data_IF_610810281310
#
_entry.id   IF_610810281310
#
_cell.length_a   1.000
_cell.length_b   1.000
_cell.length_c   1.000
_cell.angle_alpha   90.00
_cell.angle_beta   90.00
_cell.angle_gamma   90.00
#
_symmetry.space_group_name_H-M   'P 1'
#
loop_
_entity.id
_entity.type
_entity.pdbx_description
1 polymer ?
#
# COMPACT_ATOMS: atom_id res chain seq x y z
N UNK A 1 24.82 -6.77 25.48
CA UNK A 1 23.61 -7.29 25.21
C UNK A 1 23.77 -7.32 24.53
N UNK A 2 24.65 -9.19 23.44
CA UNK A 2 24.56 -9.06 22.07
C UNK A 2 22.81 -8.86 21.25
N UNK A 3 22.65 -8.28 20.62
CA UNK A 3 21.55 -7.85 19.75
C UNK A 3 22.09 -9.39 18.50
N UNK A 4 20.71 -10.35 18.76
CA UNK A 4 20.66 -11.67 18.10
C UNK A 4 21.99 -11.54 17.39
N UNK A 5 21.98 -13.25 17.70
CA UNK A 5 23.23 -14.11 17.01
C UNK A 5 23.17 -13.58 15.59
N UNK A 6 24.49 -13.80 14.73
CA UNK A 6 24.57 -13.49 13.21
C UNK A 6 23.96 -14.79 13.12
N UNK A 7 22.57 -14.81 12.19
CA UNK A 7 22.56 -15.92 11.53
C UNK A 7 23.14 -16.61 10.75
N UNK A 8 23.67 -17.72 10.86
CA UNK A 8 24.51 -18.59 10.12
C UNK A 8 25.04 -18.09 8.87
N UNK A 9 26.35 -17.67 8.18
CA UNK A 9 25.93 -17.45 6.63
C UNK A 9 25.45 -18.78 5.78
N UNK A 10 24.13 -18.33 5.85
CA UNK A 10 23.58 -18.99 5.05
C UNK A 10 23.85 -19.03 3.25
N UNK A 11 23.66 -19.97 2.88
CA UNK A 11 23.68 -20.61 1.51
C UNK A 11 22.86 -19.61 0.15
N UNK A 12 22.12 -18.60 1.10
CA UNK A 12 20.98 -17.70 0.37
C UNK A 12 22.03 -17.04 -0.84
N UNK A 13 22.86 -15.94 -0.21
CA UNK A 13 23.73 -15.26 -1.15
C UNK A 13 22.86 -14.30 -2.00
N UNK A 14 23.83 -14.42 -3.48
CA UNK A 14 22.84 -13.82 -4.51
C UNK A 14 22.57 -15.16 -5.59
N UNK A 15 21.81 -16.14 -4.61
CA UNK A 15 21.11 -17.28 -5.52
C UNK A 15 19.72 -16.46 -6.01
N UNK A 16 19.00 -16.55 -7.25
CA UNK A 16 17.90 -15.69 -7.35
C UNK A 16 16.62 -17.06 -7.02
N UNK A 17 17.05 -18.25 -7.12
CA UNK A 17 15.59 -19.47 -6.93
C UNK A 17 16.36 -19.68 -5.76
N UNK A 18 15.82 -19.11 -4.39
CA UNK A 18 16.24 -19.71 -3.11
C UNK A 18 15.27 -18.98 -1.96
N UNK A 19 15.32 -19.74 -0.98
CA UNK A 19 14.00 -19.04 0.00
C UNK A 19 14.69 -18.54 0.85
N UNK A 20 15.17 -17.52 1.08
CA UNK A 20 15.35 -16.53 2.05
C UNK A 20 15.21 -16.32 3.35
N UNK A 21 16.28 -16.73 4.17
CA UNK A 21 16.66 -17.66 5.76
C UNK A 21 16.12 -16.14 6.65
N UNK A 22 15.83 -14.76 6.82
CA UNK A 22 15.41 -13.45 7.65
C UNK A 22 14.69 -13.06 7.26
N UNK A 23 14.03 -12.14 7.50
CA UNK A 23 12.33 -10.97 7.18
C UNK A 23 12.84 -10.11 8.64
N UNK A 24 12.48 -10.48 9.83
CA UNK A 24 12.76 -9.21 10.65
C UNK A 24 13.90 -8.36 11.64
N UNK A 25 14.61 -9.15 11.20
CA UNK A 25 15.86 -9.09 11.77
C UNK A 25 16.69 -7.42 11.47
N UNK A 26 17.91 -6.86 12.27
CA UNK A 26 18.14 -5.80 12.32
C UNK A 26 19.25 -6.21 11.50
N UNK A 27 19.57 -5.41 9.69
CA UNK A 27 20.73 -5.66 9.66
C UNK A 27 21.85 -4.58 9.42
N UNK A 28 23.04 -5.47 10.07
CA UNK A 28 23.90 -4.76 10.64
C UNK A 28 24.83 -3.73 9.60
N UNK A 29 25.78 -2.85 10.15
CA UNK A 29 25.82 -1.91 9.31
C UNK A 29 27.01 -2.19 8.45
N UNK A 30 27.59 -3.25 8.52
CA UNK A 30 28.38 -3.54 7.50
C UNK A 30 27.86 -4.75 6.16
N UNK A 31 26.73 -4.72 6.47
CA UNK A 31 25.72 -5.24 5.18
C UNK A 31 24.66 -4.58 4.32
N UNK A 32 24.63 -3.21 5.15
CA UNK A 32 24.18 -2.07 4.08
C UNK A 32 24.58 -1.58 2.99
N UNK A 33 23.97 -1.28 2.17
CA UNK A 33 24.44 -0.73 1.03
C UNK A 33 23.20 -0.16 0.34
N UNK A 34 23.48 0.24 -0.96
CA UNK A 34 22.38 0.94 -1.99
C UNK A 34 22.90 2.85 -1.53
N UNK A 35 22.09 3.09 -2.45
CA UNK A 35 22.12 5.32 -2.43
C UNK A 35 20.25 5.64 -2.28
N UNK A 36 20.61 6.31 -1.58
CA UNK A 36 18.99 6.90 -1.84
C UNK A 36 18.24 7.09 -3.32
N UNK A 37 18.82 7.33 -4.12
CA UNK A 37 18.29 7.87 -5.63
C UNK A 37 16.81 6.53 -6.03
N UNK A 38 18.57 5.27 -6.03
CA UNK A 38 17.46 3.83 -5.98
C UNK A 38 16.64 3.89 -5.62
N UNK A 39 15.62 4.59 -4.32
CA UNK A 39 14.98 4.44 -3.81
C UNK A 39 13.36 5.06 -4.99
N UNK A 40 13.77 6.00 -5.35
CA UNK A 40 12.59 6.24 -6.69
C UNK A 40 11.91 5.66 -7.38
N UNK A 41 12.84 4.35 -7.92
CA UNK A 41 12.71 3.29 -8.78
C UNK A 41 12.15 2.13 -7.64
N UNK A 42 12.78 1.99 -6.62
CA UNK A 42 12.03 0.85 -5.69
C UNK A 42 10.44 0.98 -5.67
N UNK A 43 10.41 2.52 -5.60
CA UNK A 43 8.82 2.84 -5.64
C UNK A 43 7.40 3.25 -6.56
N UNK A 44 8.35 3.56 -7.51
CA UNK A 44 7.82 3.72 -8.82
C UNK A 44 7.22 2.40 -9.45
N UNK A 45 7.89 1.37 -9.42
CA UNK A 45 7.92 0.09 -9.62
C UNK A 45 6.75 -0.85 -9.43
N UNK A 46 6.37 -0.87 -8.07
CA UNK A 46 4.88 -1.45 -7.56
C UNK A 46 3.39 -0.63 -8.11
N UNK A 47 3.81 0.28 -8.25
CA UNK A 47 2.84 1.25 -8.21
C UNK A 47 2.64 1.36 -10.18
N UNK A 48 3.22 0.94 -10.98
CA UNK A 48 2.85 0.39 -12.37
C UNK A 48 2.39 -0.42 -12.57
N UNK A 49 0.83 -0.19 -12.01
CA UNK A 49 -0.12 -1.32 -12.09
C UNK A 49 -1.37 -0.80 -12.75
N UNK A 50 -2.17 -1.61 -12.98
CA UNK A 50 -3.83 -0.93 -13.11
C UNK A 50 -4.46 -0.54 -12.23
N UNK A 51 -4.34 -1.31 -11.09
CA UNK A 51 -5.24 -0.69 -9.31
C UNK A 51 -4.63 0.51 -9.49
N UNK A 52 -3.62 1.54 -9.37
CA UNK A 52 -3.20 2.49 -9.85
C UNK A 52 -4.45 3.45 -10.53
N UNK A 53 -3.97 3.04 -11.61
CA UNK A 53 -4.97 3.92 -12.43
C UNK A 53 -6.25 3.99 -12.22
N UNK A 54 -6.97 2.54 -11.76
CA UNK A 54 -8.26 2.26 -11.35
C UNK A 54 -8.72 3.43 -10.19
N UNK A 55 -8.23 3.69 -9.59
CA UNK A 55 -8.56 4.72 -8.41
C UNK A 55 -8.96 6.14 -9.03
N UNK A 56 -8.05 6.70 -10.32
CA UNK A 56 -8.25 7.86 -10.74
C UNK A 56 -9.81 7.57 -11.66
N UNK A 57 -9.82 6.58 -12.51
CA UNK A 57 -11.68 6.18 -12.92
C UNK A 57 -12.13 6.13 -11.71
N UNK A 58 -12.23 5.79 -11.12
CA UNK A 58 -13.53 6.00 -9.57
C UNK A 58 -13.87 7.39 -9.44
N UNK A 59 -12.94 7.75 -9.46
CA UNK A 59 -12.93 9.82 -8.95
C UNK A 59 -13.68 10.09 -9.98
N UNK A 60 -14.04 9.88 -11.46
CA UNK A 60 -14.77 10.20 -12.55
C UNK A 60 -15.94 9.10 -12.29
N UNK A 61 -15.98 8.19 -12.29
CA UNK A 61 -16.95 6.56 -12.57
C UNK A 61 -18.10 6.85 -11.57
N UNK A 62 -17.48 6.88 -10.08
CA UNK A 62 -18.35 6.56 -9.34
C UNK A 62 -18.10 7.67 -8.22
N UNK A 63 -17.44 8.82 -8.17
CA UNK A 63 -17.37 9.63 -7.35
C UNK A 63 -18.09 11.24 -7.97
N UNK A 64 -18.08 11.12 -8.95
CA UNK A 64 -18.70 12.10 -10.11
C UNK A 64 -18.17 13.55 -9.95
N UNK A 65 -16.83 13.17 -10.21
CA UNK A 65 -16.16 14.21 -10.40
C UNK A 65 -15.90 14.53 -12.05
N UNK A 66 -15.70 15.95 -11.93
CA UNK A 66 -15.30 16.43 -13.36
C UNK A 66 -13.64 16.01 -13.31
N UNK A 67 -12.84 16.04 -14.59
CA UNK A 67 -11.39 15.24 -15.01
C UNK A 67 -10.81 16.78 -14.28
N UNK A 68 -10.77 17.81 -13.93
CA UNK A 68 -9.50 18.54 -13.06
C UNK A 68 -10.04 18.32 -11.53
N UNK A 69 -11.36 18.08 -10.82
CA UNK A 69 -11.81 18.08 -9.42
C UNK A 69 -11.18 16.70 -9.27
N UNK A 70 -10.98 15.78 -10.11
CA UNK A 70 -10.32 14.68 -9.46
C UNK A 70 -8.71 14.74 -9.74
N UNK A 71 -8.18 15.60 -10.74
CA UNK A 71 -6.95 15.57 -10.47
C UNK A 71 -6.63 16.31 -9.32
N UNK A 72 -7.24 17.45 -8.75
CA UNK A 72 -7.13 17.79 -7.48
C UNK A 72 -7.17 17.42 -6.40
N UNK A 73 -8.29 15.98 -6.41
CA UNK A 73 -8.14 15.30 -5.33
C UNK A 73 -7.14 13.90 -4.83
N UNK A 74 -6.75 13.91 -6.48
CA UNK A 74 -6.00 12.53 -5.94
C UNK A 74 -4.57 13.58 -5.86
N UNK A 75 -3.76 14.49 -6.49
CA UNK A 75 -3.12 15.14 -6.15
C UNK A 75 -2.93 15.52 -4.21
N UNK A 76 -4.54 15.98 -3.78
CA UNK A 76 -4.19 16.08 -2.61
C UNK A 76 -4.28 14.63 -1.23
N UNK A 77 -5.17 13.84 -1.87
CA UNK A 77 -4.74 12.42 -1.24
C UNK A 77 -3.51 11.36 -1.16
N UNK A 78 -3.06 11.91 -2.64
CA UNK A 78 -1.16 10.90 -2.78
C UNK A 78 -0.68 11.98 -1.69
N UNK A 79 -0.66 13.05 -2.38
CA UNK A 79 0.26 13.89 -1.49
C UNK A 79 0.72 13.57 -0.26
N UNK A 80 -0.71 13.98 0.79
CA UNK A 80 -0.60 13.35 1.96
C UNK A 80 -0.04 11.76 2.23
N UNK A 81 -0.39 10.75 1.23
CA UNK A 81 0.28 10.12 1.93
C UNK A 81 1.43 9.94 1.39
N UNK A 82 2.33 10.09 0.53
CA UNK A 82 3.54 10.62 0.43
C UNK A 82 4.51 11.73 1.19
N UNK A 83 3.59 12.29 1.80
CA UNK A 83 4.22 12.95 3.21
C UNK A 83 4.63 11.86 4.07
N UNK A 84 3.66 11.45 4.05
CA UNK A 84 3.69 10.18 5.55
C UNK A 84 4.94 9.03 5.37
N UNK A 85 5.01 8.69 3.82
CA UNK A 85 6.13 7.77 3.68
C UNK A 85 7.79 8.39 3.01
N UNK A 86 7.60 9.68 3.51
CA UNK A 86 8.86 10.66 3.18
C UNK A 86 8.93 10.11 4.80
N UNK A 87 8.37 10.53 5.86
CA UNK A 87 8.48 10.75 7.32
C UNK A 87 9.10 9.47 8.19
N UNK A 88 8.58 8.47 7.24
CA UNK A 88 8.92 6.66 7.37
C UNK A 88 10.21 6.36 6.86
N UNK A 89 10.17 6.55 5.72
CA UNK A 89 11.02 5.61 4.62
C UNK A 89 12.90 6.79 5.42
N UNK A 90 12.43 8.03 5.95
CA UNK A 90 13.38 8.57 6.70
C UNK A 90 14.26 8.21 7.47
N UNK A 91 13.55 7.21 8.54
CA UNK A 91 14.38 6.39 9.71
C UNK A 91 15.04 5.03 9.33
N UNK A 92 14.22 4.71 8.30
CA UNK A 92 14.64 3.11 8.13
C UNK A 92 16.20 3.22 7.96
N UNK A 93 17.28 3.56 7.56
CA UNK A 93 18.84 4.04 7.90
C UNK A 93 18.99 4.21 9.09
N UNK A 94 18.45 5.07 9.99
CA UNK A 94 19.23 5.26 11.38
C UNK A 94 18.32 3.71 12.01
N UNK A 95 17.55 3.00 12.09
CA UNK A 95 17.62 1.72 12.55
C UNK A 95 17.70 0.21 12.33
N UNK A 96 18.05 0.12 11.03
CA UNK A 96 17.90 -1.10 10.27
C UNK A 96 17.48 -1.95 10.35
N UNK A 97 15.50 -1.47 10.61
CA UNK A 97 14.87 -2.76 10.97
C UNK A 97 13.84 -2.35 9.91
N UNK A 98 12.33 -3.61 9.87
CA UNK A 98 11.42 -3.10 9.06
C UNK A 98 10.66 -2.16 9.96
N UNK A 99 9.54 -1.59 8.96
CA UNK A 99 8.62 -0.59 9.48
C UNK A 99 7.95 -1.15 10.60
N UNK A 100 6.87 -2.49 10.42
CA UNK A 100 6.40 -2.88 11.55
C UNK A 100 7.21 -3.02 12.90
N UNK A 101 8.91 -3.27 13.08
CA UNK A 101 9.44 -3.55 13.88
C UNK A 101 9.76 -2.34 14.46
N UNK A 102 10.18 -1.47 13.93
CA UNK A 102 10.05 0.13 13.94
C UNK A 102 8.67 0.69 15.24
N UNK A 103 7.73 0.32 14.73
CA UNK A 103 6.61 0.15 15.13
C UNK A 103 6.08 -0.03 16.73
N UNK A 104 7.34 -0.28 17.35
CA UNK A 104 6.94 -1.61 18.62
C UNK A 104 7.50 -0.33 19.26
N UNK A 105 8.21 0.54 19.07
CA UNK A 105 8.39 1.99 19.65
C UNK A 105 6.77 2.53 20.75
N UNK A 106 6.13 2.68 19.57
CA UNK A 106 4.48 3.44 19.82
C UNK A 106 3.84 2.24 20.28
N UNK A 107 3.78 1.13 19.94
CA UNK A 107 2.97 0.20 20.53
C UNK A 107 3.21 -0.41 21.54
N UNK A 108 4.59 -1.11 21.57
CA UNK A 108 5.52 -2.16 22.88
C UNK A 108 5.02 -3.69 21.95
N UNK A 109 6.22 -4.22 22.37
CA UNK A 109 6.10 -5.54 21.89
C UNK A 109 5.03 -6.42 21.28
N UNK A 110 3.79 -6.34 22.65
CA UNK A 110 3.09 -6.74 22.37
C UNK A 110 1.89 -6.52 21.52
N UNK A 111 1.77 -5.38 22.15
CA UNK A 111 0.46 -4.24 21.84
C UNK A 111 0.58 -4.10 19.88
N UNK A 112 1.76 -4.39 19.40
CA UNK A 112 2.04 -4.14 17.82
C UNK A 112 1.87 -5.64 17.20
N UNK A 113 0.97 -6.49 18.04
CA UNK A 113 0.81 -7.51 17.11
C UNK A 113 -0.44 -7.41 16.26
N UNK A 114 -1.36 -6.12 16.83
CA UNK A 114 -2.67 -5.60 16.40
C UNK A 114 -1.79 -5.09 14.74
N UNK A 115 -1.51 -3.74 14.58
CA UNK A 115 -1.24 -3.24 13.58
C UNK A 115 -0.18 -4.04 12.79
N UNK A 116 0.69 -5.06 13.36
CA UNK A 116 0.97 -5.92 12.16
C UNK A 116 0.34 -7.12 11.56
N UNK A 117 -0.56 -7.90 11.93
CA UNK A 117 -2.06 -8.46 11.54
C UNK A 117 -2.49 -7.60 10.87
N UNK A 118 -2.91 -6.00 11.17
CA UNK A 118 -3.81 -5.55 9.79
C UNK A 118 -2.91 -5.27 8.47
N UNK A 119 -1.73 -4.57 9.15
CA UNK A 119 -0.58 -4.83 7.89
C UNK A 119 -0.35 -5.93 7.18
N UNK A 120 -0.35 -7.18 7.52
CA UNK A 120 -0.35 -8.72 7.10
C UNK A 120 -1.24 -8.94 6.24
N UNK A 121 -2.90 -9.11 6.45
CA UNK A 121 -3.98 -9.18 5.92
C UNK A 121 -4.11 -7.92 4.99
N UNK A 122 -3.94 -6.84 5.13
CA UNK A 122 -3.55 -5.90 4.10
C UNK A 122 -3.11 -6.04 3.03
N UNK A 123 -1.94 -6.29 3.25
CA UNK A 123 -0.73 -7.04 1.79
C UNK A 123 -0.88 -8.41 1.35
N UNK A 124 -0.96 -9.03 2.26
CA UNK A 124 -1.16 -10.46 1.75
C UNK A 124 -2.19 -11.28 1.21
N UNK A 125 -3.52 -10.46 1.87
CA UNK A 125 -5.02 -10.46 1.55
C UNK A 125 -5.67 -9.52 0.15
N UNK A 126 -5.84 -8.78 1.20
CA UNK A 126 -6.17 -7.49 0.63
C UNK A 126 -5.95 -7.13 -1.06
N UNK A 127 -4.24 -6.59 -0.90
CA UNK A 127 -3.81 -6.19 -2.36
C UNK A 127 -3.73 -7.33 -2.95
N UNK A 128 -2.96 -8.39 -2.43
CA UNK A 128 -3.15 -9.72 -3.54
C UNK A 128 -4.53 -10.18 -3.93
N UNK A 129 -5.71 -9.42 -3.32
CA UNK A 129 -6.61 -9.93 -4.15
C UNK A 129 -7.50 -9.50 -5.14
N UNK A 130 -7.06 -8.13 -4.89
CA UNK A 130 -7.05 -6.20 -5.87
C UNK A 130 -6.35 -6.90 -6.86
N UNK A 131 -5.21 -7.38 -7.17
CA UNK A 131 -3.90 -7.30 -7.67
C UNK A 131 -4.72 -8.24 -8.86
N UNK A 132 -5.37 -9.21 -7.88
CA UNK A 132 -5.20 -10.82 -8.92
C UNK A 132 -6.57 -10.13 -9.59
N UNK A 133 -7.54 -10.02 -8.94
CA UNK A 133 -8.72 -9.58 -10.00
C UNK A 133 -8.42 -8.65 -11.08
N UNK A 134 -7.52 -7.82 -11.15
CA UNK A 134 -6.61 -6.43 -12.02
C UNK A 134 -6.73 -7.47 -13.02
N UNK A 135 -5.80 -8.17 -12.95
CA UNK A 135 -4.94 -9.03 -13.91
C UNK A 135 -5.67 -10.48 -14.44
N UNK A 136 -6.51 -10.72 -13.52
CA UNK A 136 -8.13 -11.48 -14.36
C UNK A 136 -9.01 -10.94 -15.39
N UNK A 137 -9.10 -9.45 -15.23
CA UNK A 137 -10.38 -9.03 -15.98
C UNK A 137 -8.99 -8.99 -17.76
N UNK A 138 -7.96 -8.48 -17.24
CA UNK A 138 -6.68 -8.42 -18.37
C UNK A 138 -6.79 -9.34 -18.96
N UNK A 139 -6.48 -10.64 -18.15
CA UNK A 139 -6.24 -11.99 -19.29
C UNK A 139 -8.11 -12.50 -19.88
N UNK A 140 -8.47 -12.50 -19.43
CA UNK A 140 -10.26 -12.42 -19.68
C UNK A 140 -10.07 -11.58 -21.03
N UNK A 141 -10.14 -9.98 -21.08
CA UNK A 141 -10.12 -9.20 -22.08
C UNK A 141 -9.36 -9.44 -23.27
N UNK A 142 -7.90 -9.91 -23.02
CA UNK A 142 -6.67 -10.67 -24.19
C UNK A 142 -7.29 -11.46 -24.29
N UNK A 143 -7.64 -12.71 -24.10
CA UNK A 143 -8.13 -14.09 -24.47
C UNK A 143 -9.63 -14.87 -24.21
N UNK A 144 -10.37 -13.98 -24.14
CA UNK A 144 -11.65 -13.88 -24.16
C UNK A 144 -12.27 -15.32 -23.03
N UNK A 145 -11.43 -16.08 -22.43
CA UNK A 145 -12.25 -16.88 -21.72
C UNK A 145 -12.44 -16.11 -20.30
N UNK A 146 -13.56 -16.85 -19.12
CA UNK A 146 -14.13 -16.62 -18.37
C UNK A 146 -13.31 -15.59 -17.24
N UNK A 147 -13.49 -14.59 -16.48
CA UNK A 147 -12.37 -13.66 -15.71
C UNK A 147 -11.99 -14.96 -14.62
N UNK A 148 -12.91 -15.93 -14.28
CA UNK A 148 -12.32 -16.90 -13.00
C UNK A 148 -11.12 -17.85 -13.53
N UNK A 149 -10.78 -18.18 -15.00
CA UNK A 149 -9.58 -18.99 -15.56
C UNK A 149 -8.68 -17.65 -15.28
N UNK A 150 -8.80 -16.68 -15.57
CA UNK A 150 -7.80 -15.73 -15.14
C UNK A 150 -7.34 -15.28 -13.91
N UNK A 151 -8.13 -15.26 -12.89
CA UNK A 151 -7.88 -15.39 -11.83
C UNK A 151 -7.20 -16.51 -10.96
N UNK A 152 -7.36 -18.05 -11.35
CA UNK A 152 -6.80 -18.89 -11.12
C UNK A 152 -5.21 -18.52 -11.51
N UNK A 153 -4.84 -18.30 -12.91
CA UNK A 153 -3.69 -18.35 -13.69
C UNK A 153 -3.01 -17.12 -12.61
N UNK A 154 -3.34 -15.62 -12.39
CA UNK A 154 -2.39 -14.75 -11.86
C UNK A 154 -2.47 -15.40 -10.52
N UNK A 155 -3.29 -16.08 -9.98
CA UNK A 155 -3.20 -16.63 -8.26
C UNK A 155 -1.83 -17.32 -8.23
N UNK A 156 -1.84 -18.06 -9.60
CA UNK A 156 -0.97 -19.64 -9.36
C UNK A 156 0.17 -19.17 -9.35
N UNK A 157 0.67 -17.91 -10.54
CA UNK A 157 1.46 -17.09 -11.15
C UNK A 157 2.23 -16.91 -9.59
N UNK A 158 1.51 -15.85 -9.41
CA UNK A 158 2.08 -14.73 -7.97
C UNK A 158 2.36 -15.63 -6.76
N UNK A 159 1.73 -16.04 -6.53
CA UNK A 159 2.25 -17.34 -5.21
C UNK A 159 3.32 -18.34 -5.56
N UNK A 160 3.64 -18.82 -6.78
CA UNK A 160 4.86 -19.33 -7.17
C UNK A 160 5.86 -18.36 -6.83
N UNK A 161 5.83 -17.20 -7.32
CA UNK A 161 7.31 -16.07 -7.60
C UNK A 161 7.43 -15.62 -5.93
N UNK A 162 6.25 -15.70 -5.44
CA UNK A 162 6.46 -15.20 -3.95
C UNK A 162 6.90 -15.82 -2.83
N UNK A 163 6.82 -17.62 -3.49
CA UNK A 163 7.48 -18.45 -2.81
C UNK A 163 8.84 -18.71 -2.52
N UNK A 164 9.41 -18.54 -3.87
CA UNK A 164 10.89 -18.38 -3.98
C UNK A 164 11.99 -17.11 -3.44
N UNK A 165 10.88 -16.20 -2.52
CA UNK A 165 11.23 -14.95 -2.07
C UNK A 165 12.13 -13.89 -2.37
N UNK A 166 12.33 -12.85 -1.60
CA UNK A 166 13.23 -11.56 -2.17
C UNK A 166 13.79 -11.60 -3.86
N UNK A 167 14.77 -12.54 -3.56
CA UNK A 167 15.95 -12.67 -4.79
C UNK A 167 15.26 -12.78 -6.03
N UNK A 168 14.39 -13.23 -6.32
CA UNK A 168 13.37 -14.08 -7.41
C UNK A 168 12.48 -12.68 -8.03
N UNK A 169 11.87 -11.92 -6.64
CA UNK A 169 11.12 -10.80 -6.58
C UNK A 169 11.99 -9.69 -7.22
N UNK A 170 12.70 -9.61 -6.85
CA UNK A 170 13.64 -8.00 -7.36
C UNK A 170 14.44 -8.40 -8.90
N UNK A 171 14.42 -9.57 -9.27
CA UNK A 171 15.21 -10.12 -10.54
C UNK A 171 13.91 -9.98 -11.70
N UNK A 172 12.50 -10.38 -11.42
CA UNK A 172 11.49 -10.14 -11.46
C UNK A 172 11.13 -8.61 -12.17
N UNK A 173 11.16 -7.60 -11.09
CA UNK A 173 11.13 -6.53 -10.88
C UNK A 173 12.18 -5.30 -11.46
N UNK A 174 13.01 -6.30 -11.47
CA UNK A 174 14.15 -5.46 -12.57
C UNK A 174 14.12 -5.59 -14.08
N UNK A 175 13.15 -6.72 -14.65
CA UNK A 175 12.75 -6.94 -15.92
C UNK A 175 11.75 -6.71 -16.65
N UNK A 176 10.78 -6.85 -15.36
CA UNK A 176 9.45 -6.14 -15.86
C UNK A 176 9.25 -4.64 -15.72
N UNK A 177 9.71 -3.85 -15.17
CA UNK A 177 9.52 -2.61 -14.64
C UNK A 177 9.81 -1.82 -16.10
N UNK A 178 10.98 -2.04 -16.57
CA UNK A 178 11.25 -0.90 -18.06
C UNK A 178 10.37 -1.64 -18.64
N UNK A 179 9.80 -2.44 -19.49
CA UNK A 179 8.73 -3.02 -20.45
C UNK A 179 7.65 -2.10 -20.13
N UNK A 180 6.93 -2.69 -18.68
CA UNK A 180 5.98 -1.76 -17.85
C UNK A 180 5.85 -0.05 -18.14
N UNK A 181 7.32 0.26 -17.86
CA UNK A 181 6.79 1.61 -18.05
C UNK A 181 6.70 2.20 -19.31
N UNK A 182 7.42 1.44 -20.33
CA UNK A 182 7.32 1.99 -21.72
C UNK A 182 5.60 1.82 -22.37
N UNK A 183 5.12 0.57 -21.90
CA UNK A 183 3.90 0.14 -22.37
C UNK A 183 3.09 1.35 -21.69
N UNK A 184 2.74 1.17 -20.60
CA UNK A 184 1.84 2.34 -19.52
C UNK A 184 2.33 3.64 -20.15
N UNK A 185 3.25 3.96 -20.42
CA UNK A 185 3.54 5.53 -20.81
C UNK A 185 3.18 5.44 -22.44
N UNK A 186 3.15 4.66 -23.13
CA UNK A 186 2.44 4.50 -24.62
C UNK A 186 1.19 4.58 -24.51
N UNK A 187 0.60 3.97 -23.68
CA UNK A 187 -1.05 3.90 -23.12
C UNK A 187 -0.96 5.30 -22.57
N UNK A 188 -0.83 5.86 -21.86
CA UNK A 188 -0.97 7.24 -21.41
C UNK A 188 -0.62 8.49 -22.65
N UNK A 189 0.20 8.25 -23.16
CA UNK A 189 -0.28 9.15 -24.51
C UNK A 189 -1.01 9.17 -24.95
N UNK A 190 -1.22 8.14 -25.34
CA UNK A 190 -2.90 7.40 -26.33
C UNK A 190 -4.01 8.26 -25.68
N UNK A 191 -3.98 7.46 -24.95
CA UNK A 191 -5.34 8.49 -23.87
C UNK A 191 -5.52 10.19 -23.87
N UNK A 192 -4.38 10.48 -23.62
CA UNK A 192 -4.59 11.85 -23.69
C UNK A 192 -4.71 12.39 -24.75
N UNK A 193 -4.16 11.90 -26.03
CA UNK A 193 -4.24 12.10 -27.36
C UNK A 193 -5.54 12.43 -27.82
N UNK A 194 -6.21 11.55 -27.42
CA UNK A 194 -8.44 11.32 -27.34
C UNK A 194 -9.31 11.84 -26.10
N UNK A 195 -8.46 11.98 -25.12
CA UNK A 195 -8.98 12.09 -23.69
C UNK A 195 -10.15 13.89 -24.10
N UNK A 196 -11.44 13.82 -23.83
CA UNK A 196 -11.90 15.19 -23.80
C UNK A 196 -11.59 16.05 -22.29
N UNK A 197 -10.73 16.31 -22.10
CA UNK A 197 -10.34 17.03 -21.14
C UNK A 197 -11.30 18.25 -20.13
N UNK A 198 -12.31 18.84 -20.98
CA UNK A 198 -12.97 20.09 -20.77
C UNK A 198 -14.48 19.59 -20.64
N UNK A 199 -14.81 18.37 -21.21
CA UNK A 199 -16.14 18.37 -21.32
C UNK A 199 -16.80 16.89 -20.72
N UNK A 200 -15.67 16.15 -19.29
CA UNK A 200 -16.18 14.95 -18.63
C UNK A 200 -17.03 15.66 -17.84
N UNK A 201 -18.15 15.15 -18.48
CA UNK A 201 -19.58 15.13 -17.35
C UNK A 201 -19.19 14.49 -16.24
N UNK A 202 -19.61 14.63 -15.30
CA UNK A 202 -19.72 13.62 -13.38
C UNK A 202 -20.76 12.60 -14.30
N UNK A 203 -20.06 11.27 -13.56
CA UNK A 203 -21.48 9.73 -13.68
C UNK A 203 -22.68 10.69 -13.23
N UNK A 204 -23.79 10.20 -13.53
CA UNK A 204 -25.18 10.99 -13.14
C UNK A 204 -25.42 10.48 -11.91
N UNK A 205 -25.20 9.13 -11.31
CA UNK A 205 -25.72 8.67 -10.26
C UNK A 205 -23.90 8.85 -8.71
N UNK A 206 -23.28 9.69 -9.47
CA UNK A 206 -22.26 10.03 -8.46
C UNK A 206 -22.24 10.85 -7.67
N UNK A 207 -21.66 10.89 -6.24
CA UNK A 207 -21.82 11.65 -5.40
C UNK A 207 -21.63 13.25 -5.25
N UNK A 208 -20.64 13.69 -6.13
CA UNK A 208 -20.53 14.57 -6.87
C UNK A 208 -20.47 15.34 -5.93
N UNK A 209 -19.75 17.12 -5.71
CA UNK A 209 -19.56 17.92 -5.25
C UNK A 209 -18.25 18.20 -3.87
N UNK A 210 -18.61 18.24 -2.93
CA UNK A 210 -17.72 18.37 -1.92
C UNK A 210 -17.23 16.59 -1.52
N UNK A 211 -18.53 15.60 -1.84
CA UNK A 211 -18.38 14.28 -0.79
C UNK A 211 -17.41 13.97 -1.99
N UNK A 212 -17.71 13.68 -3.16
CA UNK A 212 -17.09 12.96 -4.19
C UNK A 212 -15.48 13.51 -4.36
N UNK A 213 -15.18 14.86 -4.17
CA UNK A 213 -13.84 15.44 -3.82
C UNK A 213 -13.36 14.50 -2.59
N UNK A 214 -13.66 14.42 -1.84
CA UNK A 214 -13.50 14.07 -0.18
C UNK A 214 -13.33 12.43 -0.09
N UNK A 215 -13.94 11.73 -1.05
CA UNK A 215 -13.64 10.27 -1.56
C UNK A 215 -12.61 10.31 -2.20
N UNK A 216 -12.74 10.93 -3.22
CA UNK A 216 -11.34 11.24 -3.94
C UNK A 216 -9.91 11.38 -3.66
N UNK A 217 -10.09 12.31 -2.65
CA UNK A 217 -8.85 12.46 -1.97
C UNK A 217 -8.61 11.48 -0.59
N UNK A 218 -9.78 10.53 0.10
CA UNK A 218 -9.62 9.11 0.54
C UNK A 218 -9.22 8.17 -0.11
N UNK A 219 -9.54 8.13 -1.03
CA UNK A 219 -9.32 6.88 -1.62
C UNK A 219 -7.59 6.89 -2.05
N UNK A 220 -7.77 8.38 -2.78
CA UNK A 220 -6.20 8.28 -3.10
C UNK A 220 -5.24 8.28 -2.18
N UNK A 221 -5.49 8.72 -0.62
CA UNK A 221 -4.71 8.64 0.22
C UNK A 221 -4.60 7.12 0.40
N UNK A 222 -5.74 6.76 0.56
CA UNK A 222 -6.06 4.91 1.17
C UNK A 222 -4.91 4.22 0.36
N UNK A 223 -4.87 4.21 -1.02
CA UNK A 223 -4.01 3.71 -1.78
C UNK A 223 -2.32 4.01 -1.30
N UNK A 224 -2.23 5.53 -1.84
CA UNK A 224 -0.57 5.97 -1.19
C UNK A 224 -0.19 5.90 -0.06
N UNK A 225 -0.93 6.21 1.05
CA UNK A 225 -0.91 5.40 2.60
C UNK A 225 -0.85 3.95 2.83
N UNK A 226 -1.65 3.52 2.25
CA UNK A 226 -1.22 2.20 1.99
C UNK A 226 0.51 1.40 2.10
N UNK A 227 1.30 1.94 1.21
CA UNK A 227 2.47 1.67 1.22
C UNK A 227 3.79 2.20 2.23
N UNK A 228 3.01 3.16 3.44
CA UNK A 228 3.83 3.70 4.61
C UNK A 228 3.69 2.88 5.79
N UNK A 229 3.08 1.15 5.93
CA UNK A 229 3.36 0.19 6.82
C UNK A 229 4.85 -0.69 6.04
N UNK A 230 5.87 -0.19 5.07
CA UNK A 230 6.04 -0.95 4.31
C UNK A 230 7.71 0.20 4.06
N UNK A 231 6.96 1.29 4.34
CA UNK A 231 8.11 2.28 3.73
C UNK A 231 9.71 2.12 4.61
N UNK A 232 10.47 1.43 5.81
CA UNK A 232 11.53 1.30 6.21
C UNK A 232 11.68 -0.22 5.41
N UNK A 233 10.67 -1.19 5.20
CA UNK A 233 11.49 -2.35 4.73
C UNK A 233 12.35 -2.37 3.71
N UNK A 234 12.50 -1.34 2.96
CA UNK A 234 13.61 -1.11 2.11
C UNK A 234 14.37 -0.26 2.04
N UNK A 235 14.21 0.65 2.80
CA UNK A 235 15.08 1.77 3.28
C UNK A 235 16.33 1.42 4.43
N UNK A 236 15.40 0.42 5.18
CA UNK A 236 16.60 -0.59 6.12
C UNK A 236 17.92 -0.89 5.74
N UNK A 237 17.93 -0.82 4.51
CA UNK A 237 19.52 -1.58 3.81
C UNK A 237 20.68 -0.42 3.44
N UNK A 238 19.98 0.88 3.27
CA UNK A 238 20.68 1.76 3.08
C UNK A 238 21.43 2.41 4.64
N UNK A 239 23.04 3.04 3.97
CA UNK A 239 23.74 3.21 5.27
C UNK A 239 23.31 3.75 6.29
N UNK A 240 23.11 3.89 7.44
CA UNK A 240 23.37 4.66 8.49
C UNK A 240 23.90 6.44 8.31
N UNK A 241 24.60 6.43 7.58
CA UNK A 241 25.53 8.01 6.98
C UNK A 241 24.74 8.35 6.15
N UNK A 242 23.84 8.14 5.02
CA UNK A 242 22.92 8.73 4.10
C UNK A 242 21.78 9.73 5.11
N UNK A 243 21.97 11.11 3.84
CA UNK A 243 20.67 11.95 4.56
C UNK A 243 19.15 11.04 4.86
N UNK A 244 19.19 11.06 5.58
CA UNK A 244 17.29 10.94 6.07
C UNK A 244 16.15 11.47 5.29
N UNK A 245 17.05 13.24 4.55
CA UNK A 245 16.08 14.09 4.17
C UNK A 245 16.43 13.60 2.66
N UNK A 246 17.38 13.08 1.99
CA UNK A 246 17.42 12.83 0.41
C UNK A 246 16.62 10.81 0.44
N UNK A 247 16.58 10.30 1.69
CA UNK A 247 16.23 8.83 1.60
C UNK A 247 14.39 8.90 1.71
N UNK A 248 13.66 9.40 2.30
CA UNK A 248 12.71 10.27 2.39
C UNK A 248 11.95 10.60 1.18
N UNK A 249 12.81 11.90 0.53
CA UNK A 249 12.33 12.70 -0.93
C UNK A 249 12.33 11.10 -2.25
N UNK A 250 13.57 10.91 -2.40
CA UNK A 250 13.20 9.62 -3.10
C UNK A 250 12.12 8.42 -3.04
N UNK A 251 12.16 8.32 -1.76
CA UNK A 251 10.97 7.18 -1.80
C UNK A 251 9.65 7.98 -1.99
N UNK A 252 9.17 9.38 -1.15
CA UNK A 252 8.34 9.67 -1.36
C UNK A 252 7.85 10.18 -2.85
N UNK A 253 9.08 10.86 -3.49
CA UNK A 253 8.61 11.07 -4.97
C UNK A 253 8.61 10.04 -5.76
N UNK A 254 9.29 8.54 -6.14
CA UNK A 254 8.73 7.43 -6.85
C UNK A 254 7.11 6.88 -6.55
N UNK A 255 6.68 7.19 -5.19
CA UNK A 255 5.36 6.93 -4.69
C UNK A 255 4.94 8.15 -5.60
N UNK A 256 4.66 9.43 -5.14
CA UNK A 256 3.75 10.70 -5.32
C UNK A 256 3.81 10.39 -6.94
N UNK A 257 4.71 10.62 -7.90
CA UNK A 257 5.00 10.75 -8.91
C UNK A 257 4.42 9.28 -10.12
N UNK A 258 4.79 8.05 -9.89
CA UNK A 258 3.70 7.24 -10.20
C UNK A 258 2.47 6.87 -10.06
N UNK A 259 1.71 7.08 -8.79
CA UNK A 259 0.73 7.11 -8.51
C UNK A 259 -0.15 8.40 -8.85
N UNK A 260 0.30 9.53 -8.63
CA UNK A 260 -0.57 10.93 -9.68
C UNK A 260 -0.65 10.66 -10.61
N UNK A 261 0.39 9.90 -11.75
CA UNK A 261 0.90 10.03 -13.15
C UNK A 261 -0.56 8.71 -13.64
N UNK A 262 -0.36 7.84 -13.44
CA UNK A 262 -1.42 7.08 -13.38
C UNK A 262 -3.16 6.73 -13.07
N UNK A 263 -3.05 7.61 -11.85
CA UNK A 263 -4.28 8.36 -11.63
C UNK A 263 -5.10 9.05 -12.38
N UNK A 264 -4.15 10.25 -12.78
CA UNK A 264 -4.84 11.25 -13.81
C UNK A 264 -5.06 10.57 -14.76
N UNK A 265 -3.98 9.40 -15.54
CA UNK A 265 -4.28 8.74 -16.69
C UNK A 265 -5.85 8.14 -16.55
N UNK A 266 -5.98 7.62 -15.34
CA UNK A 266 -7.54 6.55 -15.14
C UNK A 266 -8.34 7.61 -15.29
N UNK A 267 -8.28 8.79 -14.63
CA UNK A 267 -9.33 9.92 -14.81
C UNK A 267 -9.46 10.39 -16.32
N UNK A 268 -8.80 10.26 -17.11
CA UNK A 268 -8.39 10.58 -18.32
C UNK A 268 -8.77 9.85 -19.22
N UNK A 269 -9.09 8.46 -18.73
CA UNK A 269 -9.55 7.59 -20.09
C UNK A 269 -10.71 7.25 -19.74
N UNK A 270 -11.83 7.78 -18.91
CA UNK A 270 -13.21 7.78 -18.41
C UNK A 270 -13.70 9.28 -19.37
N UNK A 271 -12.74 9.99 -19.68
CA UNK A 271 -13.70 11.30 -20.65
C UNK A 271 -13.65 11.10 -21.86
N UNK A 272 -13.51 9.78 -22.05
CA UNK A 272 -13.79 9.14 -24.12
C UNK A 272 -15.18 8.68 -24.30
N UNK A 273 -16.03 8.30 -23.29
CA UNK A 273 -17.47 8.02 -22.92
C UNK A 273 -17.32 6.14 -23.42
N UNK A 274 -16.58 5.63 -23.56
CA UNK A 274 -16.29 4.01 -23.88
C UNK A 274 -16.43 2.90 -22.11
N UNK A 275 -16.24 3.80 -21.12
CA UNK A 275 -15.94 3.31 -19.73
C UNK A 275 -17.24 2.94 -18.54
N UNK A 276 -16.76 1.31 -18.63
CA UNK A 276 -17.61 0.63 -17.98
C UNK A 276 -17.50 0.00 -16.38
N UNK A 277 -17.81 0.43 -15.21
CA UNK A 277 -17.07 -0.36 -13.94
C UNK A 277 -17.16 -1.69 -13.91
N UNK A 278 -18.14 -2.17 -14.97
CA UNK A 278 -18.21 -3.99 -14.74
C UNK A 278 -16.62 -4.31 -15.75
N UNK A 279 -16.26 -3.89 -16.39
CA UNK A 279 -14.99 -4.30 -17.01
C UNK A 279 -13.76 -3.08 -17.33
N UNK A 280 -13.58 -3.06 -16.07
CA UNK A 280 -12.30 -1.57 -15.77
C UNK A 280 -11.05 -1.37 -16.83
N UNK A 281 -10.56 -3.00 -17.54
CA UNK A 281 -9.49 -2.99 -17.94
C UNK A 281 -9.91 -3.13 -19.56
N UNK A 282 -11.19 -3.80 -19.78
CA UNK A 282 -11.14 -3.87 -21.32
C UNK A 282 -12.18 -1.88 -21.44
N UNK A 283 -12.42 -1.55 -20.80
CA UNK A 283 -12.48 -0.04 -20.80
C UNK A 283 -11.40 0.54 -21.11
N UNK A 284 -10.62 0.83 -20.29
CA UNK A 284 -8.93 1.16 -20.37
C UNK A 284 -8.55 1.30 -21.59
N UNK A 285 -8.43 -0.05 -22.28
CA UNK A 285 -8.09 -0.51 -23.39
C UNK A 285 -8.83 -0.45 -24.75
N UNK A 286 -10.07 0.17 -24.65
CA UNK A 286 -11.15 0.15 -25.27
C UNK A 286 -10.82 1.03 -27.19
N UNK A 287 -10.14 2.46 -26.47
CA UNK A 287 -9.63 3.22 -27.57
C UNK A 287 -8.55 3.08 -27.73
N UNK A 288 -7.25 2.42 -27.08
CA UNK A 288 -6.08 2.47 -27.66
C UNK A 288 -5.73 1.10 -28.95
N UNK A 289 -5.05 1.57 -29.73
CA UNK A 289 -5.00 0.75 -31.22
C UNK A 289 -4.48 -0.96 -30.55
N UNK A 290 -4.89 -1.56 -31.84
CA UNK A 290 -5.07 -3.28 -31.03
C UNK A 290 -3.66 -3.91 -30.86
N UNK A 291 -2.58 -3.44 -31.17
CA UNK A 291 -1.45 -3.93 -30.74
C UNK A 291 -1.17 -3.36 -29.28
N UNK A 292 -1.25 -1.97 -29.22
CA UNK A 292 -0.62 -1.19 -28.17
C UNK A 292 -1.99 -1.78 -27.02
N UNK A 293 -3.68 -1.97 -27.14
CA UNK A 293 -4.45 -2.41 -26.21
C UNK A 293 -3.81 -3.92 -25.65
N UNK A 294 -3.62 -4.81 -26.96
CA UNK A 294 -3.20 -6.29 -26.24
C UNK A 294 -1.63 -5.98 -25.69
N UNK A 295 -0.93 -5.45 -25.88
CA UNK A 295 0.52 -5.57 -24.94
C UNK A 295 0.16 -4.81 -23.42
N UNK A 296 -0.91 -3.64 -23.51
CA UNK A 296 -1.38 -2.92 -22.53
C UNK A 296 -1.84 -3.97 -21.43
N UNK A 297 -2.91 -4.46 -21.61
CA UNK A 297 -3.30 -5.74 -21.23
C UNK A 297 -2.54 -6.87 -20.64
N UNK A 298 -1.13 -7.39 -21.56
CA UNK A 298 -0.37 -8.38 -21.01
C UNK A 298 0.40 -7.01 -19.78
N UNK A 299 0.51 -5.99 -20.06
CA UNK A 299 1.43 -5.01 -19.02
C UNK A 299 0.41 -5.19 -17.60
N UNK A 300 -1.02 -5.27 -17.85
CA UNK A 300 -1.73 -5.15 -16.22
C UNK A 300 -1.31 -6.74 -15.74
N UNK A 301 -1.36 -7.59 -16.51
CA UNK A 301 -1.43 -8.85 -16.09
C UNK A 301 0.17 -9.26 -14.94
N UNK A 302 0.78 -8.44 -15.72
CA UNK A 302 2.82 -9.43 -15.38
C UNK A 302 2.46 -7.88 -14.26
N UNK A 303 2.14 -6.59 -14.31
CA UNK A 303 2.34 -5.46 -13.46
C UNK A 303 1.56 -6.40 -11.79
N UNK A 304 0.13 -6.89 -12.27
CA UNK A 304 -0.54 -7.22 -10.98
C UNK A 304 0.40 -8.44 -10.19
N UNK A 305 1.34 -9.19 -10.79
CA UNK A 305 2.13 -10.32 -10.05
C UNK A 305 3.24 -9.65 -9.55
N UNK A 306 3.46 -8.55 -10.14
CA UNK A 306 4.89 -7.68 -9.69
C UNK A 306 4.78 -7.05 -8.67
N UNK A 307 3.60 -6.11 -8.46
CA UNK A 307 3.15 -5.49 -7.23
C UNK A 307 2.74 -7.09 -6.02
N UNK A 308 2.06 -8.05 -6.20
CA UNK A 308 1.56 -8.92 -5.27
C UNK A 308 2.77 -10.00 -4.81
N UNK A 309 3.84 -9.52 -5.70
CA UNK A 309 5.36 -10.27 -4.86
C UNK A 309 5.56 -9.62 -3.78
N UNK A 310 5.87 -8.03 -3.70
CA UNK A 310 6.12 -7.00 -3.23
C UNK A 310 4.87 -7.60 -1.64
N UNK A 311 4.06 -7.05 -1.88
CA UNK A 311 3.32 -7.07 -1.20
C UNK A 311 2.93 -8.85 -0.27
N UNK A 312 3.19 -9.99 -0.91
CA UNK A 312 3.37 -11.30 0.01
C UNK A 312 4.65 -11.24 1.20
N UNK A 313 5.26 -10.59 0.17
CA UNK A 313 7.36 -10.52 0.73
C UNK A 313 7.30 -9.33 1.89
N UNK A 314 6.26 -8.41 2.02
CA UNK A 314 6.19 -7.68 3.41
C UNK A 314 5.20 -7.62 4.12
N UNK A 315 4.09 -8.57 3.97
CA UNK A 315 2.63 -9.04 4.48
C UNK A 315 3.68 -10.06 5.31
N UNK A 316 4.00 -11.13 4.75
CA UNK A 316 4.93 -12.15 5.54
C UNK A 316 6.23 -11.62 6.70
N UNK A 317 6.51 -10.48 6.30
CA UNK A 317 7.69 -9.74 7.46
C UNK A 317 7.15 -9.35 8.48
N UNK A 318 5.59 -8.67 8.17
CA UNK A 318 4.48 -7.84 9.12
C UNK A 318 4.26 -9.78 10.08
N UNK A 319 4.02 -10.19 9.44
CA UNK A 319 3.10 -11.64 10.03
C UNK A 319 4.51 -12.09 11.21
N UNK A 320 5.76 -11.99 10.82
CA UNK A 320 7.25 -12.77 11.56
C UNK A 320 7.11 -11.57 12.97
N UNK A 321 6.57 -10.03 12.72
CA UNK A 321 6.72 -9.03 13.46
C UNK A 321 5.73 -9.69 14.53
N UNK A 322 4.44 -10.18 14.78
CA UNK A 322 3.84 -10.60 15.76
C UNK A 322 4.54 -11.41 16.65
N UNK A 323 6.05 -12.06 16.19
CA UNK A 323 6.15 -12.97 17.50
C UNK A 323 5.94 -14.16 17.73
N UNK A 324 5.08 -14.62 16.07
CA UNK A 324 4.92 -16.17 16.58
C UNK A 324 6.43 -16.91 16.40
N UNK A 325 6.89 -17.85 17.26
CA UNK A 325 7.99 -18.75 16.75
C UNK A 325 7.83 -19.70 16.10
N UNK A 326 8.40 -19.85 14.56
CA UNK A 326 8.45 -20.63 14.00
C UNK A 326 9.65 -20.09 13.27
N UNK A 327 10.25 -21.77 12.79
CA UNK A 327 11.26 -21.54 11.43
C UNK A 327 11.47 -20.60 10.33
N UNK A 328 11.71 -19.49 9.87
CA UNK A 328 11.43 -18.74 9.18
C UNK A 328 11.01 -19.31 8.13
N UNK A 329 11.84 -20.41 7.19
CA UNK A 329 11.19 -21.12 6.10
C UNK A 329 9.79 -21.55 6.53
N UNK A 330 9.54 -21.93 7.81
CA UNK A 330 8.37 -22.52 7.80
C UNK A 330 6.76 -21.48 7.69
N UNK A 331 7.39 -20.61 8.14
CA UNK A 331 6.77 -19.56 8.58
C UNK A 331 5.85 -18.48 6.87
N UNK A 332 7.67 -18.32 6.43
CA UNK A 332 7.18 -17.80 5.02
C UNK A 332 6.65 -18.97 4.09
N UNK A 333 6.43 -20.48 3.96
CA UNK A 333 6.02 -21.31 3.38
C UNK A 333 3.85 -21.39 3.42
N UNK A 334 3.90 -21.27 4.98
CA UNK A 334 2.63 -21.46 5.78
C UNK A 334 2.09 -19.84 5.34
N UNK A 335 2.19 -18.40 5.83
CA UNK A 335 1.89 -17.01 5.02
C UNK A 335 1.66 -17.07 3.50
N UNK A 336 2.98 -17.81 2.72
CA UNK A 336 2.50 -17.33 1.45
C UNK A 336 1.22 -18.05 1.09
N UNK A 337 1.02 -19.60 1.61
CA UNK A 337 -0.09 -20.29 0.82
C UNK A 337 -1.50 -19.81 1.46
N UNK A 338 -1.31 -19.34 2.86
CA UNK A 338 -2.59 -18.68 3.18
C UNK A 338 -2.88 -17.40 2.78
N UNK A 339 -1.72 -16.44 2.14
CA UNK A 339 -2.39 -15.59 1.53
C UNK A 339 -2.65 -15.60 0.27
N UNK A 340 -2.09 -16.91 -0.89
CA UNK A 340 -2.78 -17.50 -2.01
C UNK A 340 -3.78 -18.02 -2.19
N UNK A 341 -4.03 -18.87 -0.70
CA UNK A 341 -5.94 -19.37 -0.39
C UNK A 341 -6.88 -18.38 0.06
N UNK A 342 -6.16 -17.67 0.93
CA UNK A 342 -7.39 -16.37 1.55
C UNK A 342 -7.57 -15.12 0.15
N UNK A 343 -6.67 -14.61 -0.47
CA UNK A 343 -6.54 -13.77 -1.44
C UNK A 343 -7.12 -14.23 -2.37
N UNK A 344 -7.32 -15.52 -3.00
CA UNK A 344 -7.91 -16.33 -3.87
C UNK A 344 -9.17 -16.39 -3.61
N UNK A 345 -9.85 -16.61 -2.16
CA UNK A 345 -11.45 -16.23 -1.83
C UNK A 345 -11.81 -15.17 -2.05
N UNK A 346 -11.02 -14.16 -1.93
CA UNK A 346 -11.55 -12.95 -1.94
C UNK A 346 -11.43 -12.39 -2.53
N UNK A 347 -10.49 -12.39 -3.76
CA UNK A 347 -10.76 -11.77 -4.98
C UNK A 347 -12.06 -12.79 -5.92
N UNK A 348 -12.20 -13.93 -5.56
CA UNK A 348 -13.46 -14.53 -6.36
C UNK A 348 -14.81 -14.01 -5.53
N UNK A 349 -14.80 -13.68 -4.35
CA UNK A 349 -16.10 -12.58 -4.14
C UNK A 349 -16.25 -11.28 -4.80
N UNK A 350 -15.04 -10.86 -4.63
CA UNK A 350 -15.00 -9.55 -5.19
C UNK A 350 -15.15 -9.20 -6.47
N UNK A 351 -14.61 -10.46 -7.84
CA UNK A 351 -15.11 -10.38 -8.55
C UNK A 351 -16.15 -10.09 -9.67
N UNK A 352 -17.46 -10.59 -8.91
CA UNK A 352 -18.65 -9.88 -9.63
C UNK A 352 -18.98 -8.17 -9.05
N UNK A 353 -18.46 -7.83 -8.49
CA UNK A 353 -18.44 -6.27 -7.96
C UNK A 353 -17.12 -5.85 -7.68
N UNK A 354 -16.31 -5.79 -8.77
CA UNK A 354 -14.77 -5.18 -8.19
C UNK A 354 -14.46 -4.14 -8.25
N UNK A 355 -15.63 -2.96 -8.58
CA UNK A 355 -15.18 -1.74 -8.20
C UNK A 355 -15.43 -1.30 -7.00
N UNK A 356 -16.91 -1.65 -6.62
CA UNK A 356 -16.77 -1.48 -5.01
C UNK A 356 -16.44 -2.23 -4.27
N UNK A 357 -15.98 -3.14 -4.34
CA UNK A 357 -15.20 -4.25 -3.87
C UNK A 357 -13.36 -3.19 -3.40
N UNK A 358 -13.22 -2.83 -4.54
CA UNK A 358 -12.04 -2.11 -4.51
C UNK A 358 -11.99 -0.66 -3.94
N UNK A 359 -13.26 0.16 -4.30
CA UNK A 359 -13.40 1.29 -3.32
C UNK A 359 -13.87 1.03 -1.59
N UNK A 360 -14.21 -0.10 -1.48
CA UNK A 360 -14.43 -0.43 0.06
C UNK A 360 -12.89 -0.69 0.94
N UNK A 361 -12.29 -1.64 0.00
CA UNK A 361 -10.79 -1.65 0.73
C UNK A 361 -9.70 -0.79 0.46
N UNK A 362 -9.86 0.09 -0.39
CA UNK A 362 -9.03 1.45 0.03
C UNK A 362 -8.96 2.53 0.63
N UNK A 363 -10.86 2.49 1.10
CA UNK A 363 -11.41 3.52 2.34
C UNK A 363 -11.14 2.74 3.93
N UNK A 364 -11.00 0.95 4.07
CA UNK A 364 -10.40 0.13 4.90
C UNK A 364 -9.65 0.37 5.39
N UNK A 365 -7.98 0.51 4.10
CA UNK A 365 -6.72 0.98 4.37
C UNK A 365 -6.56 2.51 5.00
N UNK A 366 -7.42 3.57 4.63
CA UNK A 366 -7.43 4.23 5.00
C UNK A 366 -7.67 4.53 6.96
N UNK A 367 -8.60 3.89 6.96
CA UNK A 367 -9.21 3.73 8.30
C UNK A 367 -8.05 3.25 9.43
N UNK A 368 -7.35 2.02 8.77
CA UNK A 368 -6.73 1.74 10.17
C UNK A 368 -5.57 2.91 9.79
N UNK A 369 -4.95 3.14 8.73
CA UNK A 369 -3.71 3.42 8.27
C UNK A 369 -3.08 5.06 9.02
N UNK A 370 -4.51 5.97 8.84
CA UNK A 370 -4.66 6.97 9.48
C UNK A 370 -4.68 6.99 11.05
N UNK A 371 -5.26 6.25 11.98
CA UNK A 371 -5.11 6.17 13.16
C UNK A 371 -4.02 5.53 13.51
N UNK A 372 -2.90 5.01 13.09
CA UNK A 372 -1.96 4.42 13.15
C UNK A 372 -0.76 5.19 12.60
N UNK A 373 -0.73 5.92 11.62
CA UNK A 373 0.20 7.05 11.89
C UNK A 373 -0.10 7.96 12.76
N UNK A 374 -0.75 8.72 13.55
CA UNK A 374 -1.33 9.34 14.20
C UNK A 374 -0.38 8.79 15.64
N UNK A 375 -0.98 7.43 16.22
CA UNK A 375 -0.04 6.94 17.00
C UNK A 375 1.52 7.09 16.68
N UNK A 376 1.98 6.27 15.66
CA UNK A 376 3.52 6.47 15.45
C UNK A 376 4.22 7.97 15.08
N UNK A 377 3.24 8.58 14.56
CA UNK A 377 4.36 10.17 14.54
C UNK A 377 4.14 10.84 15.95
N UNK A 378 3.28 10.79 16.57
CA UNK A 378 2.67 11.64 18.39
C UNK A 378 3.94 10.52 18.61
N UNK A 379 3.94 9.24 19.25
CA UNK A 379 5.76 8.35 19.18
C UNK A 379 6.40 8.93 19.18
N UNK A 380 6.78 9.32 17.58
CA UNK A 380 8.40 9.84 17.42
C UNK A 380 8.78 11.23 17.55
N UNK A 381 7.64 12.32 17.99
CA UNK A 381 7.55 13.51 18.36
C UNK A 381 8.07 13.58 19.76
N UNK A 382 7.28 12.38 20.45
CA UNK A 382 7.52 12.60 21.68
C UNK A 382 8.78 11.96 22.21
N UNK A 383 9.61 10.92 21.30
CA UNK A 383 10.67 10.45 21.78
C UNK A 383 12.04 11.25 20.97
N UNK A 384 12.16 12.64 20.28
CA UNK A 384 12.77 13.05 19.58
C UNK A 384 14.40 12.81 20.59
N UNK A 385 15.07 12.64 20.24
CA UNK A 385 16.48 12.30 20.62
C UNK A 385 17.13 11.45 21.79
N UNK A 386 16.02 10.62 21.47
CA UNK A 386 16.01 9.51 22.91
C UNK A 386 16.91 7.85 22.13
N UNK A 387 17.80 7.07 22.61
CA UNK A 387 18.40 6.05 22.31
C UNK A 387 17.06 5.42 22.56
N UNK A 388 16.81 4.75 21.28
CA UNK A 388 15.22 3.53 21.29
C UNK A 388 15.63 2.53 21.02
N UNK A 389 16.49 2.01 20.46
CA UNK A 389 17.68 0.40 19.53
C UNK A 389 16.94 -0.13 20.70
N UNK A 390 17.48 -0.35 21.73
CA UNK A 390 17.35 -1.63 23.02
C UNK A 390 15.55 -2.04 23.13
N UNK A 391 14.76 -0.91 22.71
CA UNK A 391 13.40 -1.29 23.17
C UNK A 391 12.88 -2.05 21.38
N UNK A 392 13.14 -1.85 20.29
CA UNK A 392 12.78 -2.92 19.38
C UNK A 392 12.50 -3.91 19.73
N UNK A 393 13.57 -5.16 20.43
CA UNK A 393 13.49 -6.47 20.49
C UNK A 393 12.90 -6.52 21.99
N UNK A 394 12.98 -5.50 22.64
CA UNK A 394 12.73 -6.09 24.01
C UNK A 394 11.04 -6.74 24.10
N UNK A 395 11.06 -7.90 24.92
CA UNK A 395 9.63 -8.85 24.98
C UNK A 395 8.98 -8.25 25.89
N UNK A 396 9.99 -7.68 26.96
CA UNK A 396 8.88 -6.86 28.26
C UNK A 396 8.55 -5.64 27.91
N UNK A 397 9.30 -4.99 27.03
CA UNK A 397 8.41 -3.48 26.44
C UNK A 397 7.31 -3.50 26.34
N UNK A 398 6.41 -2.71 27.15
CA UNK A 398 4.93 -2.50 26.67
C UNK A 398 4.50 -1.39 26.39
N UNK A 399 3.64 -0.94 25.86
CA UNK A 399 2.90 0.55 25.54
C UNK A 399 1.38 0.44 25.09
N UNK A 400 0.84 0.13 25.96
CA UNK A 400 -0.43 -0.74 26.01
C UNK A 400 -1.40 1.29 25.84
N UNK A 401 -0.68 2.11 26.02
CA UNK A 401 -1.27 3.86 25.83
C UNK A 401 -1.48 3.69 24.21
N UNK A 402 -0.68 3.44 22.97
CA UNK A 402 -0.45 3.31 21.89
C UNK A 402 -1.60 2.82 21.24
N UNK A 403 -1.65 1.46 21.27
CA UNK A 403 -2.73 0.48 20.93
C UNK A 403 -4.25 1.22 21.96
N UNK A 404 -4.58 1.49 22.75
CA UNK A 404 -5.63 2.36 23.48
C UNK A 404 -5.79 3.42 22.70
N UNK A 405 -5.20 4.35 22.45
CA UNK A 405 -4.83 5.60 21.21
C UNK A 405 -5.26 4.92 19.86
N UNK A 406 -4.85 3.77 19.45
CA UNK A 406 -4.96 3.56 18.10
C UNK A 406 -6.52 3.01 17.80
N UNK A 407 -7.09 2.42 18.64
CA UNK A 407 -8.23 1.69 19.02
C UNK A 407 -9.72 2.93 19.07
N UNK A 408 -9.13 3.36 20.28
CA UNK A 408 -9.98 4.95 19.80
C UNK A 408 -10.30 5.88 18.39
N UNK A 409 -8.88 6.05 18.05
CA UNK A 409 -8.76 6.71 16.84
C UNK A 409 -9.55 6.23 15.44
N UNK A 410 -9.46 4.96 15.42
CA UNK A 410 -9.90 3.71 14.65
C UNK A 410 -11.40 3.59 14.63
N UNK A 411 -11.90 3.33 16.56
CA UNK A 411 -13.41 2.88 16.31
C UNK A 411 -14.45 4.35 16.28
N UNK A 412 -13.60 5.40 17.21
CA UNK A 412 -14.62 6.65 16.68
C UNK A 412 -14.29 7.31 15.65
N UNK A 413 -13.42 7.26 14.63
CA UNK A 413 -13.63 7.99 13.41
C UNK A 413 -14.57 7.00 12.69
N UNK A 414 -14.42 5.56 12.70
CA UNK A 414 -15.00 4.73 11.78
C UNK A 414 -16.51 5.31 12.28
N UNK A 415 -17.13 4.73 13.58
CA UNK A 415 -18.47 5.31 13.80
C UNK A 415 -19.36 6.35 13.70
N UNK A 416 -18.35 7.62 12.97
CA UNK A 416 -18.85 8.83 13.06
C UNK A 416 -18.92 9.52 11.83
N UNK A 417 -17.95 8.80 10.94
CA UNK A 417 -17.66 9.36 9.73
C UNK A 417 -17.60 8.17 8.43
N UNK A 418 -17.69 7.03 9.09
CA UNK A 418 -17.20 5.76 7.93
C UNK A 418 -18.59 6.19 6.67
N UNK A 419 -18.17 5.99 5.61
CA UNK A 419 -19.37 6.12 4.22
C UNK A 419 -18.94 5.30 3.20
N UNK A 420 -19.05 3.99 3.63
CA UNK A 420 -19.66 3.20 2.53
C UNK A 420 -20.91 2.30 2.30
N UNK A 421 -20.94 2.05 1.19
CA UNK A 421 -22.55 1.71 1.04
C UNK A 421 -22.91 0.83 2.11
N UNK A 422 -22.05 -0.56 3.00
CA UNK A 422 -22.77 -1.49 4.13
C UNK A 422 -22.14 -0.76 5.39
N UNK A 423 -21.77 0.93 5.82
CA UNK A 423 -20.96 1.55 6.76
C UNK A 423 -20.91 2.62 6.73
N UNK A 424 -21.98 2.92 7.28
CA UNK A 424 -22.33 4.81 7.22
C UNK A 424 -22.41 4.93 8.70
N UNK A 425 -21.04 5.98 8.98
CA UNK A 425 -21.14 6.60 10.54
C UNK A 425 -22.09 7.55 10.63
N UNK A 426 -22.25 7.65 12.18
CA UNK A 426 -23.42 9.08 12.17
C UNK A 426 -23.74 10.01 11.86
N UNK A 427 -22.08 10.82 11.64
CA UNK A 427 -22.55 12.13 11.04
C UNK A 427 -22.17 11.82 9.81
N UNK A 428 -21.52 10.72 9.24
CA UNK A 428 -21.98 10.32 7.63
C UNK A 428 -23.47 10.53 7.14
N UNK A 429 -24.05 9.69 7.77
CA UNK A 429 -25.46 9.68 7.66
C UNK A 429 -26.23 11.03 7.59
N UNK A 430 -26.07 11.80 8.69
CA UNK A 430 -26.89 12.95 8.91
C UNK A 430 -25.81 14.31 8.12
N UNK A 431 -24.96 14.19 7.31
CA UNK A 431 -24.14 15.32 6.38
C UNK A 431 -23.37 14.47 5.32
N UNK A 432 -24.15 13.40 4.39
CA UNK A 432 -23.48 12.79 3.11
C UNK A 432 -22.78 13.62 2.70
N UNK A 433 -22.81 15.20 2.02
CA UNK A 433 -21.76 15.89 1.09
C UNK A 433 -20.35 16.10 2.12
N UNK A 434 -20.07 15.57 3.36
CA UNK A 434 -18.95 15.46 3.86
C UNK A 434 -17.71 13.59 3.21
N UNK A 435 -18.55 13.45 2.48
CA UNK A 435 -17.71 12.06 2.12
C UNK A 435 -17.73 11.40 2.88
N UNK A 436 -15.74 10.87 2.60
CA UNK A 436 -15.29 9.78 4.00
C UNK A 436 -13.92 10.48 4.33
N UNK A 437 -14.22 10.97 5.26
CA UNK A 437 -13.24 11.80 6.14
C UNK A 437 -12.36 10.85 7.23
N UNK A 438 -13.08 9.77 7.66
CA UNK A 438 -12.66 8.83 8.92
C UNK A 438 -11.22 8.98 8.88
N UNK A 439 -10.19 8.79 7.70
CA UNK A 439 -8.71 8.68 8.28
C UNK A 439 -7.99 10.08 8.61
N UNK A 440 -8.54 11.07 8.06
CA UNK A 440 -7.84 12.25 9.08
C UNK A 440 -8.33 12.64 10.54
N UNK A 441 -9.99 12.11 10.71
CA UNK A 441 -10.41 12.34 11.95
C UNK A 441 -9.91 11.01 13.11
N UNK A 442 -9.18 10.14 12.58
CA UNK A 442 -9.18 8.93 12.59
C UNK A 442 -7.30 9.15 13.56
N UNK A 443 -6.96 9.60 12.47
CA UNK A 443 -5.79 10.38 12.64
C UNK A 443 -5.28 11.30 14.06
N UNK A 444 -6.06 12.26 13.16
CA UNK A 444 -5.93 13.54 14.65
C UNK A 444 -6.19 12.25 16.21
N UNK A 445 -7.43 11.92 16.35
CA UNK A 445 -7.77 11.49 17.26
C UNK A 445 -6.96 10.38 17.74
N UNK A 446 -6.76 9.55 17.16
CA UNK A 446 -5.38 8.72 17.64
C UNK A 446 -4.13 9.48 17.93
N UNK A 447 -3.97 10.64 17.63
CA UNK A 447 -2.47 11.30 17.92
C UNK A 447 -2.68 12.26 19.62
N UNK A 448 -3.41 12.69 19.28
CA UNK A 448 -4.24 13.45 20.33
C UNK A 448 -4.25 12.65 21.62
N UNK A 449 -4.51 11.29 21.37
CA UNK A 449 -5.10 10.16 22.24
C UNK A 449 -3.58 9.38 22.95
N UNK A 450 -2.59 9.11 21.86
CA UNK A 450 -1.87 9.13 22.61
C UNK A 450 -0.53 9.90 23.20
N UNK A 451 -0.74 11.48 22.67
CA UNK A 451 0.07 12.26 23.42
C UNK A 451 -0.74 12.36 24.70
N UNK A 452 -1.94 12.41 25.31
CA UNK A 452 -2.67 12.25 26.10
C UNK A 452 -1.94 11.15 27.09
N UNK A 453 -1.95 10.15 26.63
CA UNK A 453 -1.67 8.56 27.48
C UNK A 453 -0.39 8.43 27.55
N UNK A 454 0.65 8.69 26.41
CA UNK A 454 2.09 8.21 26.80
C UNK A 454 3.07 9.41 27.45
N UNK A 455 2.72 10.78 27.34
CA UNK A 455 3.72 11.81 27.45
C UNK A 455 4.29 11.83 28.68
N UNK A 456 3.55 11.42 29.80
CA UNK A 456 4.02 11.56 31.11
C UNK A 456 4.77 10.63 31.27
N UNK A 457 4.65 9.13 31.10
CA UNK A 457 5.69 7.73 30.77
C UNK A 457 6.55 7.93 29.87
N UNK A 458 6.93 8.77 28.84
CA UNK A 458 7.86 9.28 27.97
C UNK A 458 8.96 10.05 28.72
N UNK A 459 8.57 10.81 29.08
CA UNK A 459 9.73 12.03 29.91
C UNK A 459 10.33 11.27 31.24
N UNK A 460 9.26 10.28 31.52
CA UNK A 460 10.26 9.64 32.83
C UNK A 460 10.55 8.55 32.43
N UNK A 461 10.83 8.24 31.28
CA UNK A 461 11.85 7.05 30.57
C UNK A 461 13.51 7.85 30.26
N UNK A 462 13.11 9.24 30.31
CA UNK A 462 14.32 10.38 29.78
C UNK A 462 15.62 10.56 31.04
N UNK A 463 14.79 10.19 31.95
CA UNK A 463 15.87 10.47 33.29
C UNK A 463 16.40 9.46 34.05
#
# INVERSE_FOLDING_TARGET
>A
MSLAEPTTEGTYGDRVVAVEPGGNEHIAEADRHGRPSQLFWTWTSPNLEFATIFVGMLAVLAFGMTFWQAVAGIVVGTGLGAVAHFLLSARGPLHGVPQMVMARLAFGFRGNAVPAVLMSITAGVGWFATNSVSGAFALSTLFGFAPLVGLVIIVAAQTVLAFFGHNLVQAFERFSFPVLAVIFLAASVAIFAHADLGNAAPAADGVGGLGGFLLTVGTSFGYAAGWTPYAADFTRYLPASVSPRRTGFFAAAGLFTACVVLEVVGAASVTTGAALLADPTGSFTAELASPLAKATLLAIAVGAIAANAINVYSGAMAFVTIGIRLPAHVARALVTVFFGVAGFLVAWWALPDAAHSYEAFLLIIAYWVGPWLGVVFADQYLRRGQPVAHLLYDRSYTNWGGLAAFAFGLVASVALFANQEKLVGVIAAAVPQLGDITFFVGFVLAAAGYIVLCRKKLAAQTV
#
